data_IF_745606617155
#
_entry.id   IF_745606617155
#
_cell.length_a   1.000
_cell.length_b   1.000
_cell.length_c   1.000
_cell.angle_alpha   90.00
_cell.angle_beta   90.00
_cell.angle_gamma   90.00
#
_symmetry.space_group_name_H-M   'P 1'
#
loop_
_entity.id
_entity.type
_entity.pdbx_description
1 polymer ?
#
# COMPACT_ATOMS: atom_id res chain seq x y z
N UNK A 1 -49.93 39.69 -10.01
CA UNK A 1 -48.83 38.59 -10.65
C UNK A 1 -48.69 38.65 -9.03
N UNK A 2 -49.10 36.70 -8.26
CA UNK A 2 -49.12 36.14 -7.22
C UNK A 2 -49.93 35.28 -7.19
N UNK A 3 -49.77 34.00 -7.42
CA UNK A 3 -50.58 33.03 -6.48
C UNK A 3 -49.72 32.08 -5.97
N UNK A 4 -49.94 31.78 -4.81
CA UNK A 4 -49.77 30.87 -3.92
C UNK A 4 -49.09 29.39 -4.12
N UNK A 5 -48.23 29.12 -3.75
CA UNK A 5 -48.33 27.33 -3.41
C UNK A 5 -48.43 27.27 -2.03
N UNK A 6 -49.08 25.79 -1.63
CA UNK A 6 -50.27 25.51 -0.65
C UNK A 6 -48.65 24.27 -0.10
N UNK A 7 -48.27 24.54 1.02
CA UNK A 7 -47.92 23.80 2.68
C UNK A 7 -48.69 22.25 2.33
N UNK A 8 -47.86 21.23 2.49
CA UNK A 8 -48.00 20.14 3.14
C UNK A 8 -46.49 19.52 3.83
N UNK A 9 -46.81 18.33 4.75
CA UNK A 9 -45.95 19.28 6.43
C UNK A 9 -44.70 17.67 6.09
N UNK A 10 -44.43 18.03 6.81
CA UNK A 10 -42.89 17.14 7.25
C UNK A 10 -43.09 16.22 8.45
N UNK A 11 -42.66 14.93 7.98
CA UNK A 11 -42.56 13.66 8.80
C UNK A 11 -41.71 13.48 10.07
N UNK A 12 -42.06 13.27 11.14
CA UNK A 12 -41.36 12.94 12.51
C UNK A 12 -39.67 12.42 12.54
N UNK A 13 -39.03 12.90 12.96
CA UNK A 13 -38.01 12.85 13.33
C UNK A 13 -38.47 11.39 14.81
N UNK A 14 -37.78 10.37 14.26
CA UNK A 14 -38.02 8.92 15.33
C UNK A 14 -36.74 9.15 16.00
N UNK A 15 -36.48 9.60 16.91
CA UNK A 15 -35.11 9.85 18.33
C UNK A 15 -35.05 8.27 18.71
N UNK A 16 -33.72 7.63 18.01
CA UNK A 16 -33.00 6.13 18.36
C UNK A 16 -31.79 6.20 18.98
N UNK A 17 -32.04 5.91 19.47
CA UNK A 17 -30.37 5.95 21.03
C UNK A 17 -29.27 6.28 20.41
N UNK A 18 -28.33 6.95 20.61
CA UNK A 18 -26.92 6.50 19.95
C UNK A 18 -26.32 5.91 21.17
N UNK A 19 -26.28 4.56 21.08
CA UNK A 19 -24.78 3.60 22.06
C UNK A 19 -23.63 4.36 21.32
N UNK A 20 -22.69 4.39 22.37
CA UNK A 20 -21.17 5.16 22.05
C UNK A 20 -20.38 4.07 21.02
N UNK A 21 -19.96 4.82 20.01
CA UNK A 21 -19.19 4.48 19.79
C UNK A 21 -17.73 4.63 20.43
N UNK A 22 -17.18 3.11 20.52
CA UNK A 22 -16.14 3.23 21.52
C UNK A 22 -14.97 3.41 20.78
N UNK A 23 -14.17 4.72 21.08
CA UNK A 23 -13.19 4.80 20.52
C UNK A 23 -12.03 4.05 20.97
N UNK A 24 -11.55 3.34 19.99
CA UNK A 24 -9.62 3.04 19.73
C UNK A 24 -9.41 4.60 19.67
N UNK A 25 -8.64 5.58 21.27
CA UNK A 25 -8.07 6.25 21.00
C UNK A 25 -9.27 7.56 20.43
N UNK A 26 -9.32 8.35 21.52
CA UNK A 26 -9.64 10.05 21.54
C UNK A 26 -9.94 10.26 20.41
N UNK A 27 -11.42 10.98 20.15
CA UNK A 27 -11.03 12.01 18.41
C UNK A 27 -10.07 12.37 18.76
N UNK A 28 -9.35 12.37 17.35
CA UNK A 28 -8.16 12.92 17.07
C UNK A 28 -8.19 14.21 16.87
N UNK A 29 -8.30 15.11 18.14
CA UNK A 29 -8.35 16.45 17.93
C UNK A 29 -6.28 16.99 17.81
N UNK A 30 -6.37 18.12 17.11
CA UNK A 30 -4.82 18.82 17.33
C UNK A 30 -4.28 18.20 18.16
N UNK A 31 -2.79 18.21 18.87
CA UNK A 31 -2.62 18.04 19.63
C UNK A 31 -2.72 16.42 20.27
N UNK A 32 -3.35 15.65 19.74
CA UNK A 32 -2.80 14.57 20.72
C UNK A 32 -2.27 13.71 19.59
N UNK A 33 -1.54 12.78 20.70
CA UNK A 33 -0.54 11.89 20.22
C UNK A 33 -1.26 11.08 19.55
N UNK A 34 -0.83 10.17 18.77
CA UNK A 34 -1.30 8.98 17.66
C UNK A 34 0.11 8.36 17.35
N UNK A 35 -0.48 7.01 16.28
CA UNK A 35 0.70 6.65 16.04
C UNK A 35 0.63 6.46 14.67
N UNK A 36 1.83 7.37 14.00
CA UNK A 36 2.40 7.17 12.60
C UNK A 36 2.77 6.06 12.15
N UNK A 37 2.79 5.43 10.93
CA UNK A 37 2.82 4.17 10.57
C UNK A 37 4.09 4.38 9.49
N UNK A 38 5.54 3.65 10.08
CA UNK A 38 6.86 4.33 9.04
C UNK A 38 7.38 2.68 8.83
N UNK A 39 8.05 2.57 7.62
CA UNK A 39 8.60 1.83 7.18
C UNK A 39 9.40 0.76 8.05
N UNK A 40 9.74 1.47 9.32
CA UNK A 40 10.47 0.87 10.32
C UNK A 40 9.46 0.72 11.67
N UNK A 41 8.02 0.63 11.70
CA UNK A 41 6.85 0.41 12.54
C UNK A 41 6.05 1.51 12.78
N UNK A 42 5.53 1.77 13.78
CA UNK A 42 4.45 2.96 14.16
C UNK A 42 5.09 3.73 15.38
N UNK A 43 5.60 5.06 14.68
CA UNK A 43 6.40 5.32 15.36
C UNK A 43 5.23 7.11 16.33
N UNK A 44 5.09 6.92 17.53
CA UNK A 44 4.51 7.84 18.44
C UNK A 44 4.75 9.22 17.76
N UNK A 45 3.49 10.14 17.23
CA UNK A 45 4.05 11.46 16.50
C UNK A 45 2.78 12.59 17.06
N UNK A 46 2.67 13.47 16.99
CA UNK A 46 2.03 14.36 17.64
C UNK A 46 1.24 15.44 16.47
N UNK A 47 0.08 15.68 15.67
CA UNK A 47 -0.56 16.29 15.21
C UNK A 47 -0.76 18.27 15.28
N UNK A 48 -0.17 18.45 14.83
CA UNK A 48 -0.10 20.11 14.75
C UNK A 48 -0.21 21.06 13.39
N UNK A 49 -1.70 22.48 13.77
CA UNK A 49 -1.50 22.64 12.76
C UNK A 49 -0.27 23.42 11.34
N UNK A 50 -0.67 23.23 10.66
CA UNK A 50 0.45 23.48 9.53
C UNK A 50 1.20 25.42 9.93
N UNK A 51 -0.09 25.86 10.31
CA UNK A 51 0.24 27.42 11.08
C UNK A 51 0.97 27.80 12.01
N UNK A 52 1.43 26.60 13.21
CA UNK A 52 2.06 26.57 14.16
C UNK A 52 3.25 25.97 14.28
N UNK A 53 3.33 25.00 13.07
CA UNK A 53 4.89 24.55 12.76
C UNK A 53 5.76 25.12 12.84
N UNK A 54 6.26 25.98 12.25
CA UNK A 54 7.45 27.10 11.88
C UNK A 54 7.26 27.67 13.06
N UNK A 55 6.88 28.06 14.20
CA UNK A 55 6.89 28.47 15.50
C UNK A 55 7.27 27.30 16.49
N UNK A 56 6.83 26.29 16.45
CA UNK A 56 7.47 25.26 17.04
C UNK A 56 8.75 24.76 16.35
N UNK A 57 9.11 24.52 15.52
CA UNK A 57 10.29 24.51 15.02
C UNK A 57 11.53 25.47 15.68
N UNK A 58 11.32 26.72 15.08
CA UNK A 58 11.66 28.05 15.69
C UNK A 58 12.28 28.12 17.11
N UNK A 59 11.06 27.56 18.17
CA UNK A 59 11.35 27.22 19.66
C UNK A 59 12.50 26.37 19.69
N UNK A 60 12.15 25.22 19.30
CA UNK A 60 13.12 23.93 19.75
C UNK A 60 14.89 24.10 19.21
N UNK A 61 14.33 25.13 18.10
CA UNK A 61 15.97 25.29 17.69
C UNK A 61 16.73 26.29 18.33
N UNK A 62 15.99 27.09 19.17
CA UNK A 62 16.28 28.49 20.32
C UNK A 62 17.17 27.54 21.14
N UNK A 63 15.48 27.06 21.55
CA UNK A 63 16.12 25.95 23.07
C UNK A 63 17.22 24.90 22.83
N UNK A 64 17.78 24.23 21.85
CA UNK A 64 19.16 23.98 21.49
C UNK A 64 20.19 24.65 21.30
N UNK A 65 19.80 26.00 20.79
CA UNK A 65 21.04 26.90 21.33
C UNK A 65 21.28 26.99 22.39
N UNK A 66 20.56 27.23 23.17
CA UNK A 66 20.78 27.78 24.80
C UNK A 66 21.21 26.19 25.30
N UNK A 67 20.96 24.98 25.19
CA UNK A 67 21.73 24.30 25.97
C UNK A 67 23.32 23.88 25.13
N UNK A 68 23.47 24.62 23.68
CA UNK A 68 24.59 24.48 23.72
C UNK A 68 25.75 25.87 24.64
N UNK A 69 24.74 26.74 25.01
CA UNK A 69 25.72 27.85 25.07
C UNK A 69 25.91 27.32 26.99
N UNK A 70 24.76 26.63 27.38
CA UNK A 70 25.00 26.50 28.67
C UNK A 70 25.96 25.02 28.96
N UNK A 71 26.18 24.10 27.44
CA UNK A 71 26.94 23.27 27.49
C UNK A 71 28.86 23.69 27.34
N UNK A 72 28.44 24.80 26.90
CA UNK A 72 29.92 25.52 26.94
C UNK A 72 30.58 26.09 28.10
N UNK A 73 29.57 26.61 28.75
CA UNK A 73 30.08 26.89 30.22
C UNK A 73 30.33 25.84 31.09
N UNK A 74 29.58 24.67 30.63
CA UNK A 74 30.06 23.63 31.85
C UNK A 74 31.30 23.18 31.08
N UNK A 75 31.65 22.76 29.97
CA UNK A 75 33.19 22.31 29.53
C UNK A 75 34.55 23.58 29.79
N UNK A 76 33.46 24.19 29.80
CA UNK A 76 34.92 25.45 30.00
C UNK A 76 35.39 25.37 31.64
N UNK A 77 34.42 25.20 32.20
CA UNK A 77 34.53 24.90 33.77
C UNK A 77 35.06 23.46 33.99
N UNK A 78 35.31 22.57 33.47
CA UNK A 78 35.47 21.10 33.25
C UNK A 78 37.10 21.38 32.68
N UNK A 79 37.26 21.82 31.94
CA UNK A 79 38.57 22.52 31.20
C UNK A 79 39.68 23.26 32.34
N UNK A 80 39.00 23.87 32.92
CA UNK A 80 39.62 24.34 34.18
C UNK A 80 40.01 23.28 35.76
N UNK A 81 39.17 23.17 35.67
CA UNK A 81 39.22 21.72 36.83
C UNK A 81 39.97 20.47 36.62
N UNK A 82 40.53 19.99 35.45
CA UNK A 82 41.27 18.98 34.55
C UNK A 82 42.46 19.64 34.50
N UNK A 83 42.42 20.46 34.23
CA UNK A 83 43.72 21.28 33.82
C UNK A 83 44.63 21.89 35.11
N UNK A 84 43.61 22.81 35.78
CA UNK A 84 44.01 23.43 37.04
C UNK A 84 44.94 21.92 38.37
N UNK A 85 44.40 20.54 38.02
CA UNK A 85 45.07 19.26 39.06
C UNK A 85 45.88 18.43 38.66
N UNK A 86 46.74 19.06 37.75
CA UNK A 86 47.45 18.01 36.61
C UNK A 86 48.65 18.37 36.78
N UNK A 87 49.05 19.44 36.50
CA UNK A 87 50.65 20.13 36.41
C UNK A 87 51.07 20.96 36.84
N UNK A 88 51.78 20.80 38.14
CA UNK A 88 52.21 21.94 39.09
C UNK A 88 53.33 22.59 38.38
N UNK A 89 53.79 21.97 37.08
CA UNK A 89 55.27 22.48 35.99
C UNK A 89 54.89 22.80 35.10
N UNK A 90 53.96 23.51 34.50
CA UNK A 90 52.99 24.13 33.39
C UNK A 90 54.03 24.89 33.00
N UNK A 91 54.45 25.13 31.93
CA UNK A 91 55.01 26.30 31.15
C UNK A 91 54.01 27.73 31.00
N UNK A 92 54.59 28.62 31.23
CA UNK A 92 53.82 30.18 30.50
C UNK A 92 53.22 30.08 30.05
N UNK A 93 52.98 29.51 28.79
CA UNK A 93 52.49 29.73 27.26
C UNK A 93 50.74 28.81 27.48
N UNK A 94 51.31 27.88 28.45
CA UNK A 94 49.81 27.05 28.98
C UNK A 94 48.63 27.65 29.70
N UNK A 95 49.89 28.39 30.52
CA UNK A 95 48.65 29.26 31.61
C UNK A 95 48.02 30.52 30.86
N UNK A 96 48.69 30.93 29.97
CA UNK A 96 48.13 32.13 28.94
C UNK A 96 47.28 31.50 27.74
N UNK A 97 47.39 30.04 27.44
CA UNK A 97 45.95 29.64 26.88
C UNK A 97 45.17 29.55 27.45
N UNK A 98 45.03 28.95 28.68
CA UNK A 98 44.17 28.88 29.68
C UNK A 98 43.30 29.80 30.10
N UNK A 99 43.93 31.00 30.95
CA UNK A 99 43.10 32.15 30.87
C UNK A 99 42.51 32.79 29.55
N UNK A 100 43.11 32.82 28.36
CA UNK A 100 42.16 33.20 27.22
C UNK A 100 41.33 32.23 26.72
N UNK A 101 41.26 31.31 27.14
CA UNK A 101 40.05 30.44 26.92
C UNK A 101 38.67 30.31 27.97
N UNK A 102 39.42 30.76 29.30
CA UNK A 102 38.16 30.70 30.11
C UNK A 102 38.22 32.45 30.23
N UNK A 103 38.37 33.40 29.83
CA UNK A 103 37.95 34.40 29.57
C UNK A 103 37.12 34.55 28.30
N UNK A 104 37.02 33.61 27.17
CA UNK A 104 35.94 33.82 26.31
C UNK A 104 34.74 33.43 26.97
N UNK A 105 33.77 34.25 26.75
CA UNK A 105 32.45 33.96 26.90
C UNK A 105 31.45 33.13 25.95
N UNK A 106 32.00 32.76 25.32
CA UNK A 106 31.50 32.08 23.84
C UNK A 106 32.34 31.40 22.77
N UNK A 107 32.00 30.04 22.77
CA UNK A 107 33.07 29.72 21.94
C UNK A 107 33.53 30.33 20.60
N UNK A 108 32.71 30.82 20.15
CA UNK A 108 33.27 31.98 19.11
C UNK A 108 34.55 32.97 19.30
N UNK A 109 34.32 33.60 20.29
CA UNK A 109 35.48 34.52 20.92
C UNK A 109 36.64 33.14 21.93
N UNK A 110 36.16 32.11 22.05
CA UNK A 110 37.01 31.58 22.34
C UNK A 110 37.74 31.12 20.88
N UNK A 111 37.40 30.62 19.81
CA UNK A 111 37.84 30.43 18.84
C UNK A 111 39.25 31.35 17.97
N UNK A 112 38.95 32.76 17.96
CA UNK A 112 39.76 33.56 17.70
C UNK A 112 40.71 34.08 18.38
N UNK A 113 40.38 33.83 19.68
CA UNK A 113 41.19 34.15 20.80
C UNK A 113 42.53 32.76 21.00
N UNK A 114 41.98 31.57 21.05
CA UNK A 114 42.78 30.14 21.22
C UNK A 114 43.95 30.17 19.23
N UNK A 115 42.96 30.65 17.69
CA UNK A 115 43.73 30.63 16.74
C UNK A 115 44.55 31.99 16.91
N UNK A 116 44.61 33.00 17.50
CA UNK A 116 45.36 34.01 17.47
C UNK A 116 46.87 33.31 18.58
N UNK A 117 46.35 33.04 19.21
CA UNK A 117 47.85 31.96 20.12
C UNK A 117 48.64 31.07 19.67
N UNK A 118 47.44 30.10 18.36
CA UNK A 118 48.36 28.81 18.10
C UNK A 118 49.22 29.97 16.77
N UNK A 119 48.31 31.26 15.95
CA UNK A 119 49.30 31.66 15.03
C UNK A 119 50.28 32.84 15.77
N UNK A 120 50.48 32.79 16.96
CA UNK A 120 51.57 33.56 17.25
C UNK A 120 52.61 32.32 17.83
N UNK A 121 52.03 31.35 18.29
CA UNK A 121 53.04 30.41 18.73
C UNK A 121 53.75 29.46 17.61
N UNK A 122 52.84 29.41 16.45
CA UNK A 122 53.56 28.85 14.92
C UNK A 122 54.61 30.12 14.39
N UNK A 123 53.87 30.97 13.75
CA UNK A 123 55.03 32.34 13.29
C UNK A 123 56.01 33.09 13.92
N UNK A 124 56.15 33.00 15.71
CA UNK A 124 57.04 33.35 16.74
C UNK A 124 57.68 32.03 17.44
N UNK A 125 57.76 31.34 16.72
CA UNK A 125 57.91 30.01 17.14
C UNK A 125 59.20 29.48 17.02
N UNK A 126 59.57 30.13 15.78
CA UNK A 126 61.11 29.81 15.36
C UNK A 126 62.17 30.11 16.67
N UNK A 127 61.82 30.98 17.41
CA UNK A 127 62.97 31.27 18.55
C UNK A 127 62.90 29.78 19.81
N UNK A 128 61.92 29.05 20.43
CA UNK A 128 61.85 27.86 20.80
C UNK A 128 61.18 28.14 22.05
N UNK A 129 60.51 29.25 22.12
CA UNK A 129 59.75 29.55 23.15
C UNK A 129 58.39 28.75 23.74
N UNK A 130 57.92 28.30 22.47
CA UNK A 130 56.76 27.01 23.36
C UNK A 130 56.79 25.64 22.51
N UNK A 131 57.12 24.69 23.67
CA UNK A 131 57.32 23.71 23.78
C UNK A 131 56.00 22.93 22.84
N UNK A 132 56.60 21.73 22.38
CA UNK A 132 55.58 20.63 21.46
C UNK A 132 54.20 20.20 22.31
N UNK A 133 54.12 19.75 23.32
CA UNK A 133 53.08 19.48 24.07
C UNK A 133 52.06 20.66 24.42
N UNK A 134 52.59 22.27 24.60
CA UNK A 134 51.88 23.04 24.66
C UNK A 134 50.77 23.88 23.83
N UNK A 135 51.95 23.29 22.80
CA UNK A 135 51.15 23.72 20.94
C UNK A 135 49.75 22.74 20.94
N UNK A 136 49.88 21.68 21.65
CA UNK A 136 49.35 20.53 21.24
C UNK A 136 47.70 20.96 22.37
N UNK A 137 48.12 21.17 23.17
CA UNK A 137 46.92 21.67 23.97
C UNK A 137 46.23 22.63 23.59
N UNK A 138 46.87 23.80 22.65
CA UNK A 138 46.36 25.15 22.14
C UNK A 138 45.18 24.58 21.12
N UNK A 139 45.97 23.36 20.64
CA UNK A 139 45.74 23.02 19.02
C UNK A 139 43.62 21.75 19.78
N UNK A 140 44.06 21.52 21.00
CA UNK A 140 43.14 20.38 21.36
C UNK A 140 41.92 21.10 21.87
N UNK A 141 42.09 22.29 22.53
CA UNK A 141 41.10 23.75 23.30
C UNK A 141 40.55 24.77 21.62
N UNK A 142 41.17 25.02 20.69
CA UNK A 142 40.80 25.47 19.68
C UNK A 142 39.27 24.48 18.94
N UNK A 143 40.24 23.26 18.56
CA UNK A 143 39.12 22.17 18.28
C UNK A 143 38.17 21.76 18.93
N UNK A 144 37.97 21.85 20.31
CA UNK A 144 36.67 22.01 21.01
C UNK A 144 35.96 23.57 21.08
N UNK A 145 36.57 24.16 20.74
CA UNK A 145 35.81 25.52 20.44
C UNK A 145 34.63 26.01 19.56
N UNK A 146 35.56 25.31 18.26
CA UNK A 146 35.26 24.79 16.58
C UNK A 146 34.40 23.74 16.67
N UNK A 147 34.34 22.58 17.74
CA UNK A 147 33.04 21.75 17.50
C UNK A 147 32.18 22.05 18.40
N UNK A 148 32.12 22.96 19.46
CA UNK A 148 30.78 23.69 19.76
C UNK A 148 30.29 24.88 19.27
N UNK A 149 31.29 25.37 19.03
CA UNK A 149 30.39 26.70 17.71
C UNK A 149 29.70 25.81 16.54
N UNK A 150 30.08 25.04 16.11
CA UNK A 150 29.65 24.98 14.56
C UNK A 150 28.15 23.54 15.20
N UNK A 151 28.69 22.73 16.11
CA UNK A 151 27.59 21.81 16.21
C UNK A 151 26.68 22.28 17.10
N UNK A 152 26.87 23.47 17.51
CA UNK A 152 25.32 23.97 17.84
C UNK A 152 24.98 24.85 16.85
N UNK A 153 25.03 24.94 16.03
CA UNK A 153 23.99 25.77 14.69
C UNK A 153 24.07 24.50 14.25
N UNK A 154 24.39 23.80 13.57
CA UNK A 154 24.40 22.48 12.98
C UNK A 154 22.86 21.15 13.90
N UNK A 155 23.45 21.20 14.81
CA UNK A 155 21.97 20.97 15.87
C UNK A 155 20.80 21.59 15.92
N UNK A 156 21.02 23.02 15.92
CA UNK A 156 19.30 23.76 15.95
C UNK A 156 18.40 23.60 15.03
N UNK A 157 19.45 23.51 13.54
CA UNK A 157 19.01 23.38 12.02
C UNK A 157 18.74 22.06 12.15
N UNK A 158 19.68 21.03 12.39
CA UNK A 158 19.11 19.29 11.85
C UNK A 158 17.77 18.71 12.64
N UNK A 159 18.42 18.83 14.42
CA UNK A 159 17.86 18.35 15.05
C UNK A 159 15.79 18.77 15.05
N UNK A 160 15.73 19.78 15.26
CA UNK A 160 13.92 20.46 14.84
C UNK A 160 13.55 20.00 13.55
N UNK A 161 14.06 19.97 12.29
CA UNK A 161 14.18 19.51 10.95
C UNK A 161 13.66 17.53 11.34
N UNK A 162 14.68 16.88 11.97
CA UNK A 162 14.52 15.69 11.74
C UNK A 162 13.41 15.24 12.49
N UNK A 163 12.96 16.02 13.61
CA UNK A 163 11.55 15.99 14.37
C UNK A 163 10.12 15.78 13.93
N UNK A 164 10.24 15.93 12.46
CA UNK A 164 9.04 16.48 11.60
C UNK A 164 9.44 15.47 10.47
N UNK A 165 7.89 14.70 10.73
CA UNK A 165 7.83 13.40 10.46
C UNK A 165 6.83 13.94 8.66
N UNK A 166 6.71 15.24 8.57
CA UNK A 166 6.22 15.61 7.19
C UNK A 166 4.23 15.48 7.43
N UNK A 167 4.25 15.50 6.21
CA UNK A 167 2.66 15.83 5.79
C UNK A 167 1.78 15.07 6.29
N UNK A 168 1.54 14.69 7.91
CA UNK A 168 0.23 13.05 8.14
C UNK A 168 0.00 13.65 9.35
N UNK A 169 -1.53 13.51 8.71
CA UNK A 169 -2.66 14.05 10.13
C UNK A 169 -3.54 12.91 10.28
N UNK A 170 -3.76 12.86 11.32
CA UNK A 170 -4.39 11.73 11.52
C UNK A 170 -5.95 11.71 11.05
N UNK A 171 -6.85 10.93 11.00
CA UNK A 171 -7.62 10.72 10.04
C UNK A 171 -9.13 11.54 11.19
N UNK A 172 -9.69 12.52 10.73
CA UNK A 172 -11.06 12.78 11.92
C UNK A 172 -12.04 11.53 11.64
N UNK A 173 -12.33 11.57 13.11
CA UNK A 173 -13.79 9.62 12.92
C UNK A 173 -14.56 9.99 12.25
N UNK A 174 -15.21 11.37 12.13
CA UNK A 174 -16.12 11.53 11.27
C UNK A 174 -15.94 12.60 10.29
N UNK A 175 -14.78 11.72 9.18
CA UNK A 175 -15.11 12.43 7.93
C UNK A 175 -15.15 10.81 7.34
N UNK A 176 -14.26 9.96 7.84
CA UNK A 176 -14.72 8.16 7.58
C UNK A 176 -15.58 7.76 7.90
N UNK A 177 -16.81 7.81 6.46
CA UNK A 177 -18.18 7.21 5.88
C UNK A 177 -17.25 5.74 5.66
N UNK A 178 -17.92 4.61 6.54
CA UNK A 178 -17.77 2.91 6.60
C UNK A 178 -19.51 2.62 6.68
N UNK A 179 -20.03 2.38 4.72
CA UNK A 179 -21.44 2.18 4.97
C UNK A 179 -21.33 0.64 6.09
N UNK A 180 -22.47 1.00 7.32
CA UNK A 180 -22.94 -0.58 7.42
C UNK A 180 -23.23 -1.90 7.15
N UNK A 181 -22.36 -2.84 6.42
CA UNK A 181 -22.62 -3.94 6.07
C UNK A 181 -23.16 -4.53 6.66
N UNK A 182 -23.77 -4.81 7.66
CA UNK A 182 -25.01 -5.77 8.24
C UNK A 182 -26.36 -5.90 7.76
N UNK A 183 -26.88 -4.69 7.21
CA UNK A 183 -28.26 -4.72 6.54
C UNK A 183 -27.96 -4.31 5.33
N UNK A 184 -27.09 -4.99 4.35
CA UNK A 184 -26.85 -4.71 3.31
C UNK A 184 -27.99 -5.74 2.50
N UNK A 185 -28.82 -5.40 1.68
CA UNK A 185 -29.29 -5.97 0.97
C UNK A 185 -28.52 -6.44 -0.61
N UNK A 186 -29.06 -7.59 -1.40
CA UNK A 186 -28.08 -8.15 -2.10
C UNK A 186 -27.98 -7.20 -3.43
N UNK A 187 -28.78 -6.40 -3.88
CA UNK A 187 -28.41 -5.17 -4.63
C UNK A 187 -27.67 -4.03 -4.25
N UNK A 188 -27.29 -3.58 -3.39
CA UNK A 188 -26.28 -3.26 -2.65
C UNK A 188 -25.00 -3.22 -2.59
N UNK A 189 -24.88 -4.16 -2.26
CA UNK A 189 -23.13 -5.09 -2.45
C UNK A 189 -22.68 -4.91 -3.73
N UNK A 190 -23.49 -4.56 -5.01
CA UNK A 190 -22.88 -4.33 -5.94
C UNK A 190 -22.60 -3.12 -5.95
N UNK A 191 -23.14 -2.13 -5.40
CA UNK A 191 -23.08 -0.88 -5.20
C UNK A 191 -21.62 -0.14 -4.55
N UNK A 192 -21.56 -1.27 -3.63
CA UNK A 192 -20.18 -1.18 -3.08
C UNK A 192 -18.98 -1.85 -3.43
N UNK A 193 -19.02 -2.87 -4.07
CA UNK A 193 -18.25 -3.37 -5.10
C UNK A 193 -17.28 -2.43 -6.12
N UNK A 194 -18.37 -1.83 -6.54
CA UNK A 194 -18.39 -0.30 -7.66
C UNK A 194 -17.23 0.72 -6.77
N UNK A 195 -17.78 1.39 -6.00
CA UNK A 195 -16.97 1.86 -4.98
C UNK A 195 -15.24 1.69 -4.77
N UNK A 196 -15.04 0.28 -4.88
CA UNK A 196 -14.00 -0.30 -4.76
C UNK A 196 -12.95 -0.42 -6.00
N UNK A 197 -13.80 -0.17 -6.97
CA UNK A 197 -13.14 -0.52 -8.36
C UNK A 197 -11.99 0.51 -8.70
N UNK A 198 -12.01 1.80 -8.48
CA UNK A 198 -10.86 2.55 -8.53
C UNK A 198 -9.81 2.28 -7.80
N UNK A 199 -9.92 1.79 -7.12
CA UNK A 199 -8.81 1.30 -5.92
C UNK A 199 -8.00 0.00 -6.56
N UNK A 200 -9.00 -0.84 -7.10
CA UNK A 200 -8.32 -1.88 -7.40
C UNK A 200 -7.54 -1.68 -8.81
N UNK A 201 -8.28 -0.64 -9.57
CA UNK A 201 -7.73 -0.39 -10.77
C UNK A 201 -6.17 0.47 -10.85
N UNK A 202 -6.44 1.34 -9.97
CA UNK A 202 -5.28 1.46 -9.31
C UNK A 202 -4.04 0.81 -8.74
N UNK A 203 -4.32 -0.39 -8.18
CA UNK A 203 -3.57 -1.51 -7.81
C UNK A 203 -3.18 -2.25 -9.04
N UNK A 204 -3.88 -2.59 -9.91
CA UNK A 204 -3.86 -3.10 -11.03
C UNK A 204 -2.38 -2.26 -11.89
N UNK A 205 -2.69 -0.73 -12.21
CA UNK A 205 -1.70 -0.05 -12.72
C UNK A 205 -0.76 0.43 -12.27
N UNK A 206 -0.70 0.17 -10.56
CA UNK A 206 0.87 0.06 -10.14
C UNK A 206 1.68 -0.86 -9.96
N UNK A 207 0.91 -2.20 -10.02
CA UNK A 207 1.64 -3.46 -10.26
C UNK A 207 2.02 -3.54 -11.73
N UNK A 208 1.26 -3.21 -12.90
CA UNK A 208 2.55 -3.75 -14.20
C UNK A 208 3.00 -1.67 -14.70
N UNK A 209 2.92 -0.82 -13.96
CA UNK A 209 4.29 0.38 -14.12
C UNK A 209 5.61 0.13 -13.53
N UNK A 210 5.52 -0.82 -12.98
CA UNK A 210 6.96 -0.97 -12.01
C UNK A 210 7.18 -2.38 -12.02
N UNK A 211 8.41 -2.46 -12.88
CA UNK A 211 8.72 -4.09 -12.71
C UNK A 211 9.15 -4.75 -11.37
N UNK A 212 9.47 -3.62 -10.20
CA UNK A 212 10.25 -3.88 -9.32
C UNK A 212 9.36 -3.27 -7.98
N UNK A 213 7.83 -3.30 -8.43
CA UNK A 213 7.21 -3.65 -6.83
C UNK A 213 7.60 -4.63 -6.02
N UNK A 214 7.84 -4.13 -4.85
CA UNK A 214 7.87 -4.96 -3.58
C UNK A 214 6.88 -5.59 -3.32
N UNK A 215 6.08 -5.75 -3.66
CA UNK A 215 4.23 -6.10 -3.59
C UNK A 215 4.61 -7.14 -4.41
N UNK A 216 4.66 -7.51 -6.32
CA UNK A 216 4.56 -8.88 -6.42
C UNK A 216 5.82 -9.61 -6.42
N UNK A 217 7.00 -9.47 -5.61
CA UNK A 217 8.24 -10.02 -4.82
C UNK A 217 7.21 -10.60 -3.53
N UNK A 218 5.93 -9.96 -2.77
CA UNK A 218 5.57 -10.43 -1.96
C UNK A 218 4.36 -11.93 -2.26
N UNK A 219 4.19 -11.75 -3.60
CA UNK A 219 3.08 -12.83 -3.64
C UNK A 219 3.93 -14.13 -4.18
N UNK A 220 3.77 -15.44 -4.06
CA UNK A 220 4.81 -17.08 -4.47
C UNK A 220 3.40 -17.48 -5.64
N UNK A 221 4.11 -17.28 -6.63
CA UNK A 221 3.25 -17.91 -8.12
C UNK A 221 3.76 -19.07 -8.97
N UNK A 222 3.52 -20.06 -9.02
CA UNK A 222 3.88 -21.28 -9.55
C UNK A 222 3.17 -22.11 -10.83
N UNK A 223 3.53 -21.43 -11.90
CA UNK A 223 3.38 -22.22 -12.80
C UNK A 223 3.62 -24.00 -13.24
N UNK A 224 3.02 -24.67 -13.42
CA UNK A 224 3.13 -26.27 -13.81
C UNK A 224 2.33 -26.57 -14.85
N UNK A 225 2.85 -27.16 -16.26
CA UNK A 225 2.04 -28.06 -17.22
C UNK A 225 1.60 -29.42 -16.33
N UNK A 226 0.35 -29.60 -16.42
CA UNK A 226 0.35 -31.14 -16.24
C UNK A 226 0.62 -32.22 -17.24
N UNK A 227 0.26 -33.35 -16.84
CA UNK A 227 -0.28 -34.50 -17.55
C UNK A 227 -1.32 -34.75 -18.27
N UNK A 228 -0.60 -35.13 -19.93
CA UNK A 228 -1.93 -34.96 -20.94
C UNK A 228 -1.99 -33.49 -21.62
N UNK A 229 -1.35 -32.63 -20.91
CA UNK A 229 -1.43 -31.47 -21.67
C UNK A 229 -0.82 -31.91 -23.20
N UNK A 230 -1.50 -31.39 -24.44
CA UNK A 230 -1.20 -31.14 -25.62
C UNK A 230 -0.96 -29.76 -26.31
N UNK A 231 -1.37 -29.34 -27.53
CA UNK A 231 -1.14 -28.18 -28.24
C UNK A 231 -2.21 -27.48 -28.62
N UNK A 232 -3.75 -28.23 -28.36
CA UNK A 232 -5.13 -28.60 -28.91
C UNK A 232 -5.69 -27.98 -27.65
N UNK A 233 -5.49 -28.64 -26.22
CA UNK A 233 -6.01 -28.56 -24.66
C UNK A 233 -4.48 -28.62 -23.80
N UNK A 234 -4.26 -27.51 -23.92
CA UNK A 234 -2.87 -27.18 -22.94
C UNK A 234 -3.72 -27.12 -21.41
N UNK A 235 -3.21 -28.02 -20.64
CA UNK A 235 -3.24 -27.92 -19.36
C UNK A 235 -2.33 -27.77 -18.46
N UNK A 236 -2.67 -26.52 -17.30
CA UNK A 236 -1.82 -25.91 -16.73
C UNK A 236 -2.26 -25.76 -15.35
N UNK A 237 -1.69 -25.53 -14.16
CA UNK A 237 -2.04 -25.46 -12.87
C UNK A 237 -1.47 -24.03 -12.48
N UNK A 238 -1.97 -23.17 -11.63
CA UNK A 238 -1.44 -22.26 -11.32
C UNK A 238 -1.78 -21.84 -9.75
N UNK A 239 -0.21 -22.06 -9.00
CA UNK A 239 -0.55 -22.19 -7.64
C UNK A 239 -0.18 -20.78 -7.12
N UNK A 240 -0.84 -20.32 -6.40
CA UNK A 240 -0.51 -18.65 -5.47
C UNK A 240 -0.32 -19.06 -4.37
N UNK A 241 0.49 -18.18 -3.50
CA UNK A 241 0.67 -18.11 -2.09
C UNK A 241 1.15 -16.84 -1.91
N UNK A 242 0.04 -15.99 -0.73
CA UNK A 242 0.86 -14.32 -0.40
C UNK A 242 0.06 -14.16 1.20
N UNK A 243 0.69 -13.15 1.77
CA UNK A 243 0.35 -13.11 3.40
C UNK A 243 0.08 -11.70 3.27
N UNK A 244 -0.90 -11.19 3.37
CA UNK A 244 -0.99 -9.86 4.10
C UNK A 244 -0.76 -8.99 5.42
N UNK A 245 -0.07 -8.61 5.73
CA UNK A 245 -0.04 -8.13 7.24
C UNK A 245 -1.02 -7.31 7.50
N UNK A 246 -0.94 -6.78 8.81
CA UNK A 246 -1.67 -5.38 9.41
C UNK A 246 -1.21 -4.28 9.16
N UNK A 247 -0.04 -4.34 8.91
CA UNK A 247 0.63 -2.78 8.18
C UNK A 247 0.47 -2.79 6.91
N UNK A 248 0.43 -3.68 6.17
CA UNK A 248 0.13 -3.23 4.74
C UNK A 248 -1.58 -3.83 4.51
N UNK A 249 -2.44 -4.04 5.29
CA UNK A 249 -3.41 -3.71 5.33
C UNK A 249 -3.83 -2.25 6.27
N UNK A 250 -2.99 -1.73 6.17
CA UNK A 250 -3.04 -0.12 6.83
C UNK A 250 -3.05 0.07 8.46
N UNK A 251 -3.15 -0.34 9.39
CA UNK A 251 -3.52 -0.71 10.02
C UNK A 251 -2.65 -0.15 10.98
N UNK A 252 -2.96 1.45 11.65
CA UNK A 252 -1.79 2.00 13.19
C UNK A 252 -1.25 1.73 13.80
N UNK A 253 -2.45 0.64 14.62
CA UNK A 253 -1.70 -0.70 15.90
C UNK A 253 -0.89 -1.77 15.23
N UNK A 254 0.11 -2.03 16.19
CA UNK A 254 0.54 -3.24 16.13
C UNK A 254 -0.27 -4.33 16.20
N UNK A 255 -1.63 -4.74 15.62
CA UNK A 255 -1.90 -5.86 15.71
C UNK A 255 -1.36 -6.85 14.95
N UNK A 256 -0.92 -8.15 15.99
CA UNK A 256 -0.26 -9.11 15.28
C UNK A 256 -1.55 -9.98 14.67
N UNK A 257 -1.68 -9.07 13.27
CA UNK A 257 -3.22 -9.24 12.06
C UNK A 257 -2.10 -9.72 10.74
N UNK A 258 -2.66 -11.10 10.66
CA UNK A 258 -1.53 -11.76 9.01
C UNK A 258 -3.05 -12.41 8.42
N UNK A 259 -3.54 -12.24 7.29
CA UNK A 259 -4.74 -12.73 6.11
C UNK A 259 -3.41 -13.99 5.66
N UNK A 260 -3.34 -14.86 5.36
CA UNK A 260 -2.42 -15.96 4.59
C UNK A 260 -3.51 -16.79 4.42
N UNK A 261 -3.56 -16.88 2.27
CA UNK A 261 -4.26 -16.97 1.24
C UNK A 261 -3.31 -17.89 0.65
N UNK A 262 -3.35 -18.96 0.30
CA UNK A 262 -3.41 -20.22 -0.52
C UNK A 262 -4.05 -20.60 -1.51
N UNK A 263 -3.84 -20.75 -2.65
CA UNK A 263 -5.04 -21.56 -3.96
C UNK A 263 -4.52 -21.86 -4.96
N UNK A 264 -5.17 -22.60 -5.96
CA UNK A 264 -4.61 -23.53 -7.35
C UNK A 264 -6.33 -23.21 -8.09
N UNK A 265 -5.42 -22.89 -9.40
CA UNK A 265 -6.01 -22.68 -10.90
C UNK A 265 -5.78 -24.09 -11.72
N UNK A 266 -6.63 -24.80 -11.93
CA UNK A 266 -6.34 -25.60 -13.46
C UNK A 266 -7.27 -25.37 -14.29
N UNK A 267 -6.83 -25.62 -15.91
CA UNK A 267 -7.50 -25.65 -16.53
C UNK A 267 -8.25 -26.92 -16.66
N UNK A 268 -9.49 -26.32 -17.05
CA UNK A 268 -10.88 -27.71 -17.00
C UNK A 268 -11.45 -28.00 -18.58
N UNK A 269 -11.33 -28.53 -19.01
CA UNK A 269 -11.88 -28.94 -20.64
C UNK A 269 -12.98 -29.60 -20.59
N UNK A 270 -13.54 -30.31 -19.45
CA UNK A 270 -14.68 -31.32 -19.73
C UNK A 270 -15.84 -30.34 -18.86
N UNK A 271 -15.53 -29.27 -18.70
CA UNK A 271 -16.55 -28.08 -18.39
C UNK A 271 -17.16 -27.80 -19.51
N UNK A 272 -16.61 -27.68 -20.96
CA UNK A 272 -17.25 -27.18 -22.08
C UNK A 272 -18.02 -28.65 -22.40
N UNK A 273 -19.40 -28.05 -22.71
CA UNK A 273 -20.58 -29.24 -22.62
C UNK A 273 -21.50 -28.30 -24.08
N UNK A 274 -22.08 -28.87 -24.90
CA UNK A 274 -23.25 -28.74 -25.50
C UNK A 274 -24.46 -28.48 -24.71
N UNK A 275 -24.64 -27.23 -24.76
CA UNK A 275 -26.54 -26.88 -24.06
C UNK A 275 -27.53 -27.92 -24.31
N UNK A 276 -28.15 -28.67 -23.67
CA UNK A 276 -28.98 -29.61 -24.00
C UNK A 276 -30.29 -28.01 -24.22
N UNK A 277 -31.68 -28.59 -25.35
CA UNK A 277 -32.33 -27.79 -25.59
C UNK A 277 -32.58 -26.24 -26.15
N UNK A 278 -30.84 -26.23 -26.84
CA UNK A 278 -30.82 -25.12 -28.37
C UNK A 278 -30.49 -25.72 -29.24
N UNK A 279 -31.68 -24.98 -29.96
CA UNK A 279 -31.94 -25.34 -31.29
C UNK A 279 -30.85 -25.15 -32.55
N UNK A 280 -29.32 -24.83 -32.30
CA UNK A 280 -28.13 -25.16 -32.91
C UNK A 280 -27.43 -24.81 -31.67
N UNK A 281 -26.71 -25.54 -31.16
CA UNK A 281 -25.71 -26.15 -29.89
C UNK A 281 -24.07 -25.75 -30.72
N UNK A 282 -24.20 -25.59 -31.84
CA UNK A 282 -22.68 -25.01 -32.42
C UNK A 282 -22.40 -23.54 -32.51
N UNK A 283 -23.84 -22.46 -32.12
CA UNK A 283 -23.99 -21.43 -32.10
C UNK A 283 -23.43 -20.49 -30.53
N UNK A 284 -23.17 -22.04 -29.62
CA UNK A 284 -22.84 -21.50 -28.10
C UNK A 284 -21.75 -22.68 -27.58
N UNK A 285 -21.24 -21.82 -26.68
CA UNK A 285 -20.29 -22.39 -25.33
C UNK A 285 -20.83 -22.54 -24.80
N UNK A 286 -21.34 -24.32 -23.73
CA UNK A 286 -22.13 -24.36 -22.75
C UNK A 286 -20.78 -24.79 -21.81
N UNK A 287 -21.07 -23.69 -20.59
CA UNK A 287 -20.09 -24.33 -19.17
C UNK A 287 -20.79 -24.70 -18.43
N UNK A 288 -20.07 -26.36 -18.20
CA UNK A 288 -21.51 -26.61 -16.72
C UNK A 288 -20.43 -27.17 -15.16
N UNK A 289 -19.72 -25.81 -15.00
CA UNK A 289 -17.98 -26.03 -13.68
C UNK A 289 -19.58 -26.76 -12.84
N UNK A 290 -18.87 -27.69 -12.56
CA UNK A 290 -18.82 -28.67 -11.08
C UNK A 290 -20.35 -29.75 -11.46
N UNK A 291 -20.38 -29.93 -12.55
CA UNK A 291 -21.73 -30.48 -12.71
C UNK A 291 -23.03 -30.39 -12.61
N UNK A 292 -22.98 -28.80 -12.27
CA UNK A 292 -24.25 -28.29 -11.70
C UNK A 292 -25.18 -27.68 -13.51
N UNK A 293 -26.55 -27.28 -13.21
CA UNK A 293 -27.03 -26.69 -14.12
C UNK A 293 -26.19 -25.44 -15.09
N UNK A 294 -26.41 -25.62 -16.48
CA UNK A 294 -25.62 -25.00 -17.17
C UNK A 294 -25.52 -23.59 -16.89
N UNK A 295 -24.36 -23.40 -16.92
CA UNK A 295 -24.16 -21.38 -16.96
C UNK A 295 -24.62 -21.05 -17.85
N UNK A 296 -25.97 -19.73 -17.87
CA UNK A 296 -25.86 -19.41 -19.02
C UNK A 296 -24.94 -19.22 -20.45
N UNK A 297 -25.73 -19.89 -21.29
CA UNK A 297 -25.09 -20.09 -22.97
C UNK A 297 -23.99 -18.89 -23.50
N UNK A 298 -22.69 -19.14 -23.82
CA UNK A 298 -22.10 -18.23 -24.60
C UNK A 298 -22.50 -18.27 -25.45
N UNK A 299 -22.99 -17.20 -26.22
CA UNK A 299 -23.73 -17.44 -27.65
C UNK A 299 -22.52 -16.95 -28.54
N UNK A 300 -22.09 -17.68 -29.29
CA UNK A 300 -21.45 -17.50 -30.50
C UNK A 300 -21.37 -17.11 -31.63
N UNK A 301 -22.39 -15.60 -31.70
CA UNK A 301 -23.12 -15.88 -33.23
C UNK A 301 -22.76 -15.77 -34.27
N UNK A 302 -23.72 -16.82 -35.09
CA UNK A 302 -22.39 -17.24 -36.45
C UNK A 302 -22.92 -16.15 -37.56
N UNK A 303 -24.32 -15.75 -37.63
CA UNK A 303 -24.63 -15.00 -38.40
C UNK A 303 -23.99 -13.90 -38.50
N UNK A 304 -23.62 -13.11 -37.45
CA UNK A 304 -22.48 -11.79 -37.71
C UNK A 304 -21.60 -12.54 -36.90
N UNK A 305 -20.21 -12.94 -37.86
CA UNK A 305 -18.46 -12.74 -37.33
C UNK A 305 -17.99 -11.58 -36.71
N UNK A 306 -18.62 -10.10 -37.16
CA UNK A 306 -18.53 -8.99 -37.02
C UNK A 306 -19.15 -8.77 -34.85
N UNK A 307 -19.85 -9.15 -34.71
CA UNK A 307 -20.50 -9.14 -33.23
C UNK A 307 -19.38 -9.33 -32.41
N UNK A 308 -18.97 -10.80 -32.53
CA UNK A 308 -18.02 -11.59 -31.89
C UNK A 308 -16.99 -10.84 -31.66
N UNK A 309 -16.28 -10.22 -33.03
CA UNK A 309 -14.63 -9.49 -32.51
C UNK A 309 -14.91 -8.57 -31.91
N UNK A 310 -16.04 -7.42 -32.14
CA UNK A 310 -16.51 -6.41 -31.09
C UNK A 310 -16.84 -6.66 -29.84
N UNK A 311 -17.47 -7.96 -29.03
CA UNK A 311 -17.79 -8.32 -28.13
C UNK A 311 -16.65 -7.99 -27.19
N UNK A 312 -16.71 -6.97 -26.00
CA UNK A 312 -16.02 -7.02 -25.08
C UNK A 312 -15.78 -7.75 -24.29
N UNK A 313 -14.04 -8.55 -23.98
CA UNK A 313 -14.13 -9.81 -23.20
C UNK A 313 -14.53 -9.55 -21.89
N UNK A 314 -14.53 -10.43 -21.71
CA UNK A 314 -15.59 -10.58 -20.14
C UNK A 314 -15.10 -12.11 -19.78
N UNK A 315 -15.51 -12.26 -18.07
CA UNK A 315 -14.86 -13.33 -17.69
C UNK A 315 -16.41 -14.00 -16.53
N UNK A 316 -16.68 -15.16 -16.64
CA UNK A 316 -17.73 -15.38 -15.84
C UNK A 316 -17.37 -16.05 -14.57
N UNK A 317 -17.75 -16.05 -13.16
CA UNK A 317 -17.64 -16.53 -12.00
C UNK A 317 -18.87 -17.74 -11.42
N UNK A 318 -18.16 -19.15 -11.33
CA UNK A 318 -19.47 -19.79 -10.41
C UNK A 318 -18.50 -20.51 -8.90
N UNK A 319 -19.60 -20.45 -8.19
CA UNK A 319 -18.84 -20.35 -6.75
C UNK A 319 -19.56 -22.12 -6.79
N UNK A 320 -18.57 -23.18 -5.94
CA UNK A 320 -19.23 -24.18 -5.52
C UNK A 320 -20.19 -24.24 -4.63
N UNK A 321 -21.28 -24.74 -4.59
CA UNK A 321 -22.86 -24.57 -4.09
C UNK A 321 -22.81 -24.99 -2.82
N UNK A 322 -21.45 -26.25 -2.30
CA UNK A 322 -21.02 -26.21 -0.57
C UNK A 322 -20.50 -25.09 -0.29
N UNK A 323 -19.84 -24.07 -0.94
CA UNK A 323 -19.12 -22.83 -0.28
C UNK A 323 -19.70 -21.35 -0.47
N UNK A 324 -21.34 -21.94 -0.48
CA UNK A 324 -21.77 -20.46 0.11
C UNK A 324 -21.94 -20.31 1.45
N UNK A 325 -21.58 -21.06 2.14
CA UNK A 325 -21.09 -20.91 3.62
C UNK A 325 -19.98 -19.82 4.35
N UNK A 326 -20.15 -19.13 4.60
CA UNK A 326 -19.00 -18.01 5.12
C UNK A 326 -18.12 -18.40 5.79
N UNK A 327 -18.38 -20.02 6.39
CA UNK A 327 -17.50 -20.01 7.51
C UNK A 327 -16.42 -21.31 7.11
N UNK A 328 -16.39 -21.82 6.27
CA UNK A 328 -15.76 -22.38 4.85
C UNK A 328 -14.58 -21.64 5.01
N UNK A 329 -13.15 -22.41 5.46
CA UNK A 329 -11.75 -21.58 4.75
C UNK A 329 -11.73 -22.12 3.42
N UNK A 330 -11.83 -23.11 2.75
CA UNK A 330 -11.26 -23.54 1.52
C UNK A 330 -12.91 -23.25 0.67
N UNK A 331 -12.49 -22.37 -0.39
CA UNK A 331 -13.89 -22.38 -1.09
C UNK A 331 -12.89 -22.77 -2.52
N UNK A 332 -13.91 -23.48 -3.59
CA UNK A 332 -13.85 -23.41 -4.72
C UNK A 332 -14.56 -22.75 -5.68
N UNK A 333 -14.35 -22.41 -6.98
CA UNK A 333 -14.90 -21.35 -7.73
C UNK A 333 -14.47 -21.65 -9.23
N UNK A 334 -15.04 -21.31 -10.16
CA UNK A 334 -14.81 -21.46 -11.65
C UNK A 334 -14.59 -20.25 -12.09
N UNK A 335 -13.79 -20.00 -12.85
CA UNK A 335 -13.46 -18.75 -14.13
C UNK A 335 -13.63 -19.60 -15.23
N UNK A 336 -15.04 -18.84 -15.81
CA UNK A 336 -15.44 -19.07 -17.45
C UNK A 336 -14.79 -17.77 -18.46
N UNK A 337 -14.09 -17.87 -19.18
CA UNK A 337 -13.22 -16.70 -19.82
C UNK A 337 -14.82 -16.88 -21.68
N UNK A 338 -15.04 -15.61 -21.44
CA UNK A 338 -15.79 -15.37 -22.45
C UNK A 338 -14.77 -14.11 -23.57
N UNK A 339 -14.24 -15.22 -24.07
CA UNK A 339 -13.39 -14.41 -25.24
C UNK A 339 -13.13 -14.73 -26.91
N UNK A 340 -14.59 -16.35 -26.77
CA UNK A 340 -14.55 -16.76 -28.04
C UNK A 340 -14.38 -15.65 -28.87
N UNK A 341 -14.09 -16.12 -30.19
CA UNK A 341 -14.05 -14.96 -31.18
C UNK A 341 -13.67 -13.75 -31.36
N UNK A 342 -13.52 -13.29 -29.94
CA UNK A 342 -12.53 -11.80 -29.72
C UNK A 342 -11.17 -11.40 -30.91
N UNK A 343 -11.32 -10.48 -31.26
CA UNK A 343 -10.43 -10.17 -32.29
C UNK A 343 -9.02 -10.02 -31.59
N UNK A 344 -7.95 -9.98 -31.88
CA UNK A 344 -6.23 -9.81 -31.36
C UNK A 344 -5.55 -10.04 -32.46
N UNK A 345 -4.60 -8.64 -32.10
CA UNK A 345 -3.74 -7.96 -33.16
C UNK A 345 -2.51 -9.26 -33.43
N UNK A 346 -2.17 -9.93 -32.25
CA UNK A 346 -1.17 -10.72 -32.14
C UNK A 346 -1.30 -12.44 -32.07
N UNK A 347 -0.83 -13.20 -32.07
CA UNK A 347 -0.64 -14.68 -32.40
C UNK A 347 -0.12 -15.09 -30.74
N UNK A 348 -1.28 -16.39 -30.20
CA UNK A 348 -0.83 -16.42 -28.69
C UNK A 348 -1.06 -18.04 -28.79
N UNK A 349 -0.15 -19.02 -28.05
CA UNK A 349 -0.40 -20.19 -27.31
C UNK A 349 -0.91 -20.61 -26.44
N UNK A 350 -1.28 -19.50 -25.85
CA UNK A 350 -2.00 -19.32 -24.21
C UNK A 350 -3.44 -20.14 -24.15
N UNK A 351 -4.10 -21.25 -23.40
CA UNK A 351 -4.66 -21.81 -23.11
C UNK A 351 -5.66 -20.67 -23.03
N UNK A 352 -5.97 -20.08 -22.88
CA UNK A 352 -7.24 -18.98 -22.61
C UNK A 352 -7.26 -17.91 -23.83
N UNK A 353 -5.96 -17.53 -24.37
CA UNK A 353 -6.00 -16.87 -25.55
C UNK A 353 -5.30 -17.37 -27.29
N UNK A 354 -5.32 -18.86 -27.03
CA UNK A 354 -5.04 -19.46 -28.05
C UNK A 354 -5.77 -18.76 -29.30
N UNK A 355 -5.08 -18.29 -30.07
CA UNK A 355 -5.86 -17.88 -31.56
C UNK A 355 -5.27 -18.43 -32.54
N UNK A 356 -6.66 -18.23 -33.67
CA UNK A 356 -6.31 -18.40 -35.22
C UNK A 356 -6.08 -17.01 -36.14
N UNK A 357 -5.59 -17.71 -37.11
CA UNK A 357 -5.68 -16.53 -38.16
C UNK A 357 -6.87 -16.16 -38.61
N UNK A 358 -7.31 -14.45 -38.61
CA UNK A 358 -8.51 -14.15 -39.16
C UNK A 358 -7.89 -13.51 -40.25
N UNK A 359 -8.93 -13.89 -41.76
CA UNK A 359 -8.32 -13.72 -42.99
C UNK A 359 -9.90 -12.43 -43.37
N UNK A 360 -10.35 -11.02 -42.54
CA UNK A 360 -11.30 -10.60 -42.91
C UNK A 360 -10.93 -9.17 -44.01
N UNK A 361 -11.55 -9.38 -45.14
CA UNK A 361 -11.07 -8.10 -46.25
C UNK A 361 -11.75 -6.64 -45.34
N UNK A 362 -12.78 -6.71 -44.63
CA UNK A 362 -12.92 -5.14 -43.72
C UNK A 362 -11.97 -4.94 -42.56
N UNK A 363 -11.71 -6.09 -42.09
CA UNK A 363 -10.97 -6.19 -40.73
C UNK A 363 -9.42 -6.09 -40.54
N UNK A 364 -8.87 -6.10 -41.40
CA UNK A 364 -7.39 -6.22 -41.63
C UNK A 364 -6.17 -6.08 -40.99
N UNK A 365 -6.43 -5.20 -39.77
CA UNK A 365 -6.12 -5.32 -38.67
C UNK A 365 -5.76 -6.13 -37.84
N UNK A 366 -6.84 -7.15 -37.71
CA UNK A 366 -6.53 -7.51 -36.44
C UNK A 366 -5.84 -8.72 -36.98
N UNK A 367 -5.99 -9.33 -37.78
CA UNK A 367 -5.20 -10.78 -38.28
C UNK A 367 -5.06 -11.92 -37.53
N UNK A 368 -5.77 -11.65 -36.47
CA UNK A 368 -6.51 -13.03 -35.58
C UNK A 368 -7.54 -12.99 -34.89
N UNK A 369 -7.96 -14.28 -34.59
CA UNK A 369 -9.01 -13.87 -33.73
C UNK A 369 -8.83 -15.38 -32.32
N UNK A 370 -9.67 -15.17 -31.26
CA UNK A 370 -9.45 -16.37 -30.15
C UNK A 370 -10.25 -17.39 -30.31
N UNK A 371 -9.80 -18.67 -30.66
CA UNK A 371 -10.21 -19.74 -30.96
C UNK A 371 -11.51 -20.13 -30.14
N UNK A 372 -13.05 -20.19 -30.70
CA UNK A 372 -13.90 -21.27 -29.69
C UNK A 372 -13.46 -22.13 -28.60
N UNK A 373 -14.28 -22.37 -27.36
CA UNK A 373 -13.96 -23.84 -26.52
C UNK A 373 -12.93 -23.44 -25.96
N UNK A 374 -12.53 -22.03 -25.34
CA UNK A 374 -11.06 -22.49 -24.60
C UNK A 374 -11.95 -22.70 -23.31
N UNK A 375 -10.30 -23.48 -22.29
CA UNK A 375 -10.94 -24.08 -20.91
C UNK A 375 -11.44 -23.27 -19.87
N UNK A 376 -12.60 -23.49 -19.37
CA UNK A 376 -12.67 -22.90 -18.29
C UNK A 376 -11.44 -23.14 -17.06
N UNK A 377 -11.47 -22.38 -15.64
CA UNK A 377 -10.70 -23.14 -14.59
C UNK A 377 -11.19 -23.11 -13.90
N UNK A 378 -10.56 -24.30 -12.71
CA UNK A 378 -11.40 -24.87 -11.71
C UNK A 378 -10.33 -24.47 -10.67
N UNK A 379 -11.00 -23.38 -9.77
CA UNK A 379 -9.95 -23.13 -8.92
C UNK A 379 -9.84 -23.22 -7.33
N UNK A 380 -9.48 -23.11 -6.35
CA UNK A 380 -9.96 -23.65 -5.02
C UNK A 380 -8.92 -22.76 -4.14
N UNK A 381 -9.37 -21.58 -3.07
CA UNK A 381 -8.67 -20.53 -2.14
C UNK A 381 -8.64 -20.69 -0.82
N UNK A 382 -7.58 -20.95 -0.03
CA UNK A 382 -7.48 -21.11 1.82
C UNK A 382 -7.46 -20.05 1.96
N UNK A 383 -8.20 -19.78 2.63
CA UNK A 383 -8.38 -18.06 3.62
C UNK A 383 -8.44 -18.18 5.05
N UNK A 384 -7.05 -18.22 5.56
CA UNK A 384 -6.78 -17.57 6.82
C UNK A 384 -6.54 -16.61 7.41
N UNK A 385 -7.11 -16.01 8.34
CA UNK A 385 -7.27 -14.87 9.56
C UNK A 385 -6.50 -15.34 10.62
N UNK A 386 -5.22 -14.72 11.15
CA UNK A 386 -4.46 -15.32 11.80
C UNK A 386 -4.59 -14.12 12.89
N UNK A 387 -5.10 -13.80 14.37
CA UNK A 387 -4.74 -12.86 15.11
C UNK A 387 -4.19 -13.46 16.76
N UNK A 388 -3.02 -12.85 16.89
CA UNK A 388 -2.24 -13.10 17.91
C UNK A 388 -2.12 -14.67 17.96
N UNK A 389 -1.08 -14.92 16.60
CA UNK A 389 -0.63 -16.52 16.21
C UNK A 389 -2.23 -17.79 16.12
N UNK A 390 -3.59 -16.97 16.45
CA UNK A 390 -4.87 -18.00 16.47
C UNK A 390 -5.32 -18.14 15.00
N UNK A 391 -5.16 -18.70 14.25
CA UNK A 391 -5.77 -18.47 13.00
C UNK A 391 -7.38 -19.10 12.47
N UNK A 392 -8.30 -18.44 12.22
CA UNK A 392 -9.69 -19.15 11.84
C UNK A 392 -9.84 -18.18 10.27
N UNK A 393 -11.26 -19.14 10.46
CA UNK A 393 -12.12 -18.46 9.14
C UNK A 393 -12.57 -17.09 9.18
N UNK A 394 -12.87 -16.62 8.07
CA UNK A 394 -13.48 -15.02 7.89
C UNK A 394 -14.76 -15.40 9.28
N UNK A 395 -15.54 -15.68 9.02
CA UNK A 395 -16.83 -15.82 10.04
C UNK A 395 -16.09 -15.96 11.15
N UNK A 396 -15.23 -16.70 11.15
CA UNK A 396 -14.24 -17.03 12.94
C UNK A 396 -14.28 -15.63 13.58
N UNK A 397 -13.62 -14.70 13.05
CA UNK A 397 -13.71 -13.63 13.31
C UNK A 397 -14.84 -12.77 14.27
N UNK A 398 -16.23 -13.30 13.95
CA UNK A 398 -16.94 -12.39 14.69
C UNK A 398 -16.78 -12.99 16.38
N UNK A 399 -15.80 -14.08 16.40
CA UNK A 399 -15.57 -14.48 18.11
C UNK A 399 -14.39 -13.66 18.39
N UNK A 400 -13.80 -13.28 17.89
CA UNK A 400 -12.32 -12.55 18.25
C UNK A 400 -12.30 -10.96 18.73
N UNK A 401 -11.69 -10.52 19.47
CA UNK A 401 -11.57 -9.67 20.18
C UNK A 401 -11.25 -8.18 19.37
N UNK A 402 -11.67 -8.31 17.93
CA UNK A 402 -11.71 -6.95 17.42
C UNK A 402 -12.82 -6.57 17.10
N UNK A 403 -12.48 -4.85 17.43
CA UNK A 403 -13.45 -3.96 17.41
C UNK A 403 -14.12 -3.92 16.25
N UNK A 404 -15.71 -3.62 16.37
CA UNK A 404 -16.93 -4.14 15.28
C UNK A 404 -16.55 -3.21 14.34
N UNK A 405 -15.94 -2.11 14.63
CA UNK A 405 -15.91 -1.48 13.05
C UNK A 405 -14.65 -2.24 12.05
N UNK A 406 -13.59 -2.86 12.65
CA UNK A 406 -12.50 -3.85 12.26
C UNK A 406 -12.90 -5.12 11.09
N UNK A 407 -14.00 -5.53 12.41
CA UNK A 407 -14.40 -6.74 11.89
C UNK A 407 -15.23 -6.54 10.45
N UNK A 408 -15.81 -5.98 10.76
CA UNK A 408 -16.95 -5.32 9.42
C UNK A 408 -15.78 -5.19 8.32
N UNK A 409 -14.91 -4.45 8.68
CA UNK A 409 -14.13 -3.88 7.23
C UNK A 409 -13.52 -5.36 6.51
N UNK A 410 -12.86 -6.16 7.79
CA UNK A 410 -12.41 -7.49 7.69
C UNK A 410 -13.00 -8.66 6.69
N UNK A 411 -14.42 -8.35 7.54
CA UNK A 411 -15.02 -9.31 6.85
C UNK A 411 -15.49 -8.76 5.35
N UNK A 412 -15.78 -8.00 5.21
CA UNK A 412 -16.25 -7.28 3.60
C UNK A 412 -14.83 -7.61 2.76
N UNK A 413 -13.56 -6.87 3.09
CA UNK A 413 -12.71 -7.33 2.36
C UNK A 413 -11.84 -9.01 2.24
N UNK A 414 -12.27 -9.40 2.88
CA UNK A 414 -11.84 -11.06 2.81
C UNK A 414 -12.60 -12.12 2.93
N UNK A 415 -14.10 -11.89 2.55
CA UNK A 415 -15.03 -12.74 2.86
C UNK A 415 -15.17 -13.75 1.23
N UNK A 416 -14.83 -13.11 0.40
CA UNK A 416 -14.40 -13.22 -1.42
C UNK A 416 -13.43 -13.47 -1.76
N UNK A 417 -12.66 -14.43 -2.02
CA UNK A 417 -11.39 -14.92 -3.16
C UNK A 417 -11.13 -13.35 -4.03
N UNK A 418 -9.36 -12.99 -3.46
CA UNK A 418 -9.01 -11.81 -4.01
C UNK A 418 -9.42 -12.04 -5.58
N UNK A 419 -8.89 -12.84 -6.46
CA UNK A 419 -9.33 -13.01 -7.73
C UNK A 419 -10.76 -12.75 -7.92
N UNK A 420 -11.69 -13.25 -7.63
CA UNK A 420 -12.92 -13.10 -7.78
C UNK A 420 -13.31 -11.40 -7.80
N UNK A 421 -12.69 -11.16 -6.79
CA UNK A 421 -13.05 -9.64 -6.48
C UNK A 421 -12.78 -8.96 -7.29
N UNK A 422 -11.25 -8.88 -7.91
CA UNK A 422 -10.67 -8.41 -9.25
C UNK A 422 -11.41 -8.54 -10.54
N UNK A 423 -11.91 -9.50 -10.43
CA UNK A 423 -12.64 -9.58 -11.80
C UNK A 423 -14.09 -8.79 -11.79
N UNK A 424 -14.56 -9.14 -10.60
CA UNK A 424 -16.00 -8.24 -10.59
C UNK A 424 -15.81 -6.64 -10.64
N UNK A 425 -14.76 -6.39 -10.14
CA UNK A 425 -14.43 -4.65 -9.57
C UNK A 425 -13.59 -3.83 -11.00
N UNK A 426 -12.84 -4.70 -11.79
CA UNK A 426 -12.24 -4.26 -12.72
C UNK A 426 -12.85 -4.26 -14.30
N UNK A 427 -13.43 -5.37 -14.09
CA UNK A 427 -14.24 -5.66 -15.06
C UNK A 427 -13.25 -6.00 -16.63
N UNK A 428 -13.70 -6.34 -17.33
CA UNK A 428 -12.80 -6.26 -18.87
C UNK A 428 -11.43 -5.78 -18.74
N UNK A 429 -10.77 -4.61 -17.77
CA UNK A 429 -9.39 -4.22 -17.04
C UNK A 429 -8.80 -5.01 -16.46
N UNK A 430 -9.74 -6.31 -15.75
CA UNK A 430 -8.47 -7.58 -15.21
C UNK A 430 -8.05 -8.30 -16.08
N UNK A 431 -8.40 -8.01 -17.60
CA UNK A 431 -7.51 -8.96 -18.52
C UNK A 431 -6.54 -8.04 -18.76
N UNK A 432 -5.13 -8.52 -18.78
CA UNK A 432 -3.86 -7.59 -19.14
C UNK A 432 -3.98 -7.50 -20.84
N UNK A 433 -4.50 -8.47 -21.42
CA UNK A 433 -4.86 -9.04 -22.67
C UNK A 433 -5.55 -7.89 -23.43
N UNK A 434 -6.47 -6.74 -22.93
CA UNK A 434 -7.53 -5.89 -23.46
C UNK A 434 -6.50 -4.51 -23.58
N UNK A 435 -6.37 -4.43 -25.01
CA UNK A 435 -5.55 -3.13 -25.60
C UNK A 435 -6.24 -1.85 -25.80
N UNK A 436 -7.65 -2.00 -25.39
CA UNK A 436 -8.57 -0.93 -25.47
C UNK A 436 -9.96 -1.14 -24.48
N UNK A 437 -10.20 -0.17 -23.80
CA UNK A 437 -11.77 -0.32 -22.78
C UNK A 437 -12.36 1.11 -23.87
N UNK A 438 -12.90 0.77 -25.24
CA UNK A 438 -14.00 1.34 -25.86
C UNK A 438 -15.20 0.22 -26.31
N UNK A 439 -16.12 0.86 -27.72
CA UNK A 439 -16.78 -0.26 -27.89
C UNK A 439 -16.80 -1.47 -28.94
N UNK A 440 -15.09 -1.27 -28.73
CA UNK A 440 -14.59 -2.45 -29.45
C UNK A 440 -13.42 -3.30 -28.14
N UNK A 441 -13.60 -4.04 -28.04
CA UNK A 441 -13.10 -5.00 -27.12
C UNK A 441 -11.50 -5.90 -27.38
N UNK A 442 -11.16 -5.31 -28.09
CA UNK A 442 -9.74 -5.67 -28.78
C UNK A 442 -8.50 -6.01 -28.05
N UNK A 443 -8.02 -7.12 -28.50
CA UNK A 443 -6.61 -7.82 -27.73
C UNK A 443 -5.38 -7.72 -28.21
N UNK A 444 -4.74 -8.05 -27.47
CA UNK A 444 -2.78 -8.39 -27.74
C UNK A 444 -2.89 -9.45 -26.89
N UNK A 445 -3.08 -10.61 -27.60
CA UNK A 445 -2.92 -11.87 -27.15
C UNK A 445 -1.63 -12.74 -26.50
N UNK A 446 -0.88 -11.71 -27.35
CA UNK A 446 0.58 -11.89 -27.23
C UNK A 446 1.12 -11.31 -25.79
N UNK A 447 0.85 -10.34 -25.41
CA UNK A 447 1.32 -9.13 -24.51
C UNK A 447 0.93 -10.10 -23.21
N UNK A 448 -0.19 -11.23 -23.08
CA UNK A 448 -0.66 -11.72 -22.06
C UNK A 448 -0.22 -13.20 -22.01
N UNK A 449 0.60 -13.68 -21.38
CA UNK A 449 0.42 -15.15 -20.92
C UNK A 449 -0.69 -15.38 -20.01
N UNK A 450 -1.30 -16.36 -19.58
CA UNK A 450 -2.33 -16.35 -18.34
C UNK A 450 -1.25 -15.89 -17.25
N UNK A 451 -1.25 -15.25 -16.64
CA UNK A 451 -0.84 -14.92 -15.15
C UNK A 451 -2.09 -14.77 -14.03
N UNK A 452 -2.28 -15.81 -13.48
CA UNK A 452 -2.83 -15.73 -12.19
C UNK A 452 -1.98 -14.81 -11.30
N UNK A 453 -1.68 -13.71 -11.05
CA UNK A 453 -1.43 -12.85 -10.10
C UNK A 453 -2.29 -12.64 -9.36
N UNK A 454 -2.10 -12.68 -7.95
CA UNK A 454 -3.26 -11.97 -7.56
C UNK A 454 -2.17 -10.92 -6.41
N UNK A 455 -2.74 -9.39 -6.63
CA UNK A 455 -2.26 -8.24 -6.56
C UNK A 455 -2.50 -8.46 -5.22
N UNK A 456 -1.23 -8.49 -4.25
CA UNK A 456 -1.81 -8.12 -3.12
C UNK A 456 -1.79 -6.58 -2.35
N UNK A 457 -3.22 -6.60 -2.58
CA UNK A 457 -4.09 -5.31 -2.54
C UNK A 457 -3.74 -4.66 -1.21
N UNK A 458 -2.54 -3.59 -0.71
CA UNK A 458 -2.42 -2.83 -0.34
C UNK A 458 -3.72 -2.16 0.72
N UNK A 459 -4.70 -2.35 1.32
CA UNK A 459 -6.09 -1.72 1.87
C UNK A 459 -5.61 -0.80 2.73
N UNK A 460 -4.59 0.16 1.90
CA UNK A 460 -4.41 1.31 2.64
C UNK A 460 -5.55 2.24 2.57
N UNK A 461 -6.49 2.67 3.31
CA UNK A 461 -7.53 2.99 3.41
C UNK A 461 -7.33 4.32 2.95
N UNK A 462 -7.20 4.36 1.62
CA UNK A 462 -7.85 5.77 1.18
C UNK A 462 -8.85 6.32 1.03
N UNK A 463 -8.84 7.19 2.61
CA UNK A 463 -10.09 8.23 2.48
C UNK A 463 -9.38 9.18 1.28
N UNK A 464 -10.81 8.82 0.70
CA UNK A 464 -11.27 10.34 0.07
C UNK A 464 -12.16 11.09 1.05
N UNK A 465 -10.72 11.91 1.37
CA UNK A 465 -11.52 13.28 2.15
C UNK A 465 -11.70 14.43 0.96
N UNK A 466 -13.12 13.86 0.50
CA UNK A 466 -13.82 15.43 -0.48
C UNK A 466 -14.20 16.37 0.47
N UNK A 467 -13.12 17.07 0.73
CA UNK A 467 -13.60 18.90 0.74
C UNK A 467 -14.64 19.36 0.13
N UNK A 468 -15.49 19.27 0.80
CA UNK A 468 -16.46 20.39 0.37
C UNK A 468 -16.41 21.65 0.97
N UNK A 469 -16.04 22.35 0.37
CA UNK A 469 -15.44 24.10 0.12
C UNK A 469 -16.80 24.70 0.83
#
# INVERSE_FOLDING_TARGET
MGVHTSSLPAPHQTKTGGVPAIAINPPSSLGTLFTLPTKAGGVPAISIKSSNFPILIAAYSILIQIIFASLWQFLANLVLLFHALRDADAGRARYVALVAFWNSSNPWTAITTMGAFLCQATINGGNGRVSRPEKFHGIILFLLSVIIAFGGIAASIFIPNAMSLGPAAPVHPKSVFLPELEDIASSSSIRIDRLNAPAILRALGSTEAFKDVTARKNVDTVKTTLPGSNATHPRQRYDYRYTITAREFGLQAPLEFSHKVQGSCITEYNWLRPVPDIADPARFNGYVPFDLDPVEPILLDPTDNMTALWTQPSMGIEYHPSDEDLTITNRSFALIPQLAHAGSITASTDPWYLTEPFNSETEGFLGYRVKSGRPAMSCWEESLLCLHKTCTSVDGIKKTPLPKGLRIIVMGKFSIPVLTKIILSAGPAALKSVAGIGWTGLLDCWSSQLILTPVKYSARLHFWAHKQE
#
